data_IF_962578627675
#
_entry.id   IF_962578627675
#
_cell.length_a   1.000
_cell.length_b   1.000
_cell.length_c   1.000
_cell.angle_alpha   90.00
_cell.angle_beta   90.00
_cell.angle_gamma   90.00
#
_symmetry.space_group_name_H-M   'P 1'
#
loop_
_entity.id
_entity.type
_entity.pdbx_description
1 polymer ?
#
# COMPACT_ATOMS: atom_id res chain seq x y z
N UNK A 1 6.29 -4.81 18.54
CA UNK A 1 7.48 -4.62 18.14
C UNK A 1 8.13 -4.54 16.78
N UNK A 2 8.40 -2.87 16.47
CA UNK A 2 8.58 -2.33 15.25
C UNK A 2 9.73 -3.82 14.76
N UNK A 3 9.56 -4.54 13.25
CA UNK A 3 10.13 -5.95 12.88
C UNK A 3 11.49 -4.83 12.30
N UNK A 4 11.39 -3.91 11.78
CA UNK A 4 12.91 -2.76 11.49
C UNK A 4 13.49 -1.81 11.94
N UNK A 5 14.70 -1.82 11.62
CA UNK A 5 14.72 -0.17 12.47
C UNK A 5 13.95 1.04 11.82
N UNK A 6 14.00 2.13 12.72
CA UNK A 6 13.54 3.50 12.05
C UNK A 6 14.39 4.01 10.80
N UNK A 7 13.63 4.11 9.69
CA UNK A 7 13.87 5.05 8.49
C UNK A 7 13.58 6.69 8.70
N UNK A 8 14.89 7.16 9.07
CA UNK A 8 14.12 9.13 9.75
C UNK A 8 13.75 9.51 8.15
N UNK A 9 14.15 9.60 7.04
CA UNK A 9 13.71 10.17 5.41
C UNK A 9 12.44 9.31 5.25
N UNK A 10 12.23 8.50 5.55
CA UNK A 10 10.24 7.69 5.70
C UNK A 10 9.45 8.63 7.01
N UNK A 11 10.15 8.19 7.74
CA UNK A 11 9.32 9.08 8.93
C UNK A 11 8.98 10.51 8.58
N UNK A 12 10.23 11.18 8.01
CA UNK A 12 9.59 12.79 7.60
C UNK A 12 8.73 12.80 6.50
N UNK A 13 8.88 11.94 5.61
CA UNK A 13 8.19 11.99 4.41
C UNK A 13 6.90 11.66 4.49
N UNK A 14 6.63 10.79 5.54
CA UNK A 14 5.63 10.42 6.13
C UNK A 14 4.66 11.52 6.99
N UNK A 15 5.42 12.13 7.53
CA UNK A 15 5.07 13.33 8.52
C UNK A 15 4.39 14.59 7.92
N UNK A 16 5.33 14.73 6.62
CA UNK A 16 4.93 15.76 6.07
C UNK A 16 4.20 15.84 4.98
N UNK A 17 3.62 14.54 4.46
CA UNK A 17 3.14 14.10 3.37
C UNK A 17 1.86 13.03 3.16
N UNK A 18 2.19 12.63 4.30
CA UNK A 18 0.61 11.93 4.74
C UNK A 18 -0.29 12.70 5.58
N UNK A 19 0.42 13.04 7.15
CA UNK A 19 -0.26 13.33 8.22
C UNK A 19 -0.27 14.64 8.51
N UNK A 20 -0.03 16.00 7.30
CA UNK A 20 -0.08 16.78 6.86
C UNK A 20 -1.24 17.92 7.93
N UNK A 21 -1.05 18.15 8.76
CA UNK A 21 -2.31 19.16 9.57
C UNK A 21 -3.19 17.69 9.97
N UNK A 22 -2.90 16.91 10.34
CA UNK A 22 -3.90 15.53 11.03
C UNK A 22 -4.24 15.66 12.19
N UNK A 23 -5.25 15.90 12.85
CA UNK A 23 -5.71 16.07 14.22
C UNK A 23 -5.78 14.88 14.99
N UNK A 24 -6.77 14.29 14.69
CA UNK A 24 -7.36 12.86 14.64
C UNK A 24 -7.13 11.22 13.99
N UNK A 25 -6.89 10.39 14.77
CA UNK A 25 -6.42 9.49 14.39
C UNK A 25 -7.95 8.65 13.34
N UNK A 26 -9.03 9.19 12.55
CA UNK A 26 -10.01 8.87 11.90
C UNK A 26 -9.32 9.44 10.47
N UNK A 27 -8.61 10.79 10.68
CA UNK A 27 -7.77 10.93 9.60
C UNK A 27 -7.09 10.24 8.58
N UNK A 28 -6.18 8.92 10.40
CA UNK A 28 -5.22 8.31 9.36
C UNK A 28 -5.25 7.86 8.01
N UNK A 29 -6.06 7.15 8.10
CA UNK A 29 -6.35 5.98 6.80
C UNK A 29 -7.20 7.08 5.70
N UNK A 30 -7.79 8.24 5.71
CA UNK A 30 -7.95 9.18 4.64
C UNK A 30 -6.64 9.62 3.56
N UNK A 31 -5.99 10.43 4.54
CA UNK A 31 -4.93 10.64 4.31
C UNK A 31 -3.59 9.61 3.52
N UNK A 32 -3.64 8.16 3.91
CA UNK A 32 -3.07 7.33 3.67
C UNK A 32 -3.13 7.22 1.85
N UNK A 33 -4.89 7.22 1.98
CA UNK A 33 -5.75 7.57 0.88
C UNK A 33 -5.61 8.14 -0.27
N UNK A 34 -5.31 9.59 0.23
CA UNK A 34 -4.89 10.64 -0.91
C UNK A 34 -3.69 10.66 -1.02
N UNK A 35 -2.70 10.48 0.04
CA UNK A 35 -1.14 10.35 -0.27
C UNK A 35 -1.01 9.13 -1.69
N UNK A 36 -1.89 8.05 -1.73
CA UNK A 36 -1.47 7.11 -2.43
C UNK A 36 -2.18 7.58 -3.65
N UNK A 37 -3.51 8.08 -3.68
CA UNK A 37 -4.11 8.34 -4.89
C UNK A 37 -3.57 9.05 -5.54
N UNK A 38 -2.70 10.43 -5.03
CA UNK A 38 -1.63 11.46 -5.93
C UNK A 38 -0.70 10.97 -6.37
N UNK A 39 0.36 9.38 -5.59
CA UNK A 39 1.49 9.74 -5.99
C UNK A 39 1.55 8.52 -6.75
N UNK A 40 0.63 7.54 -6.53
CA UNK A 40 0.76 5.97 -7.70
C UNK A 40 0.24 6.39 -8.83
N UNK A 41 1.03 6.16 -9.53
CA UNK A 41 0.52 6.03 -11.06
C UNK A 41 -0.34 4.54 -11.37
N UNK A 42 -1.66 4.62 -12.10
CA UNK A 42 -2.80 3.92 -12.46
C UNK A 42 -2.32 3.55 -13.80
N UNK A 43 -2.15 2.60 -14.55
CA UNK A 43 -1.98 1.49 -14.15
C UNK A 43 -0.62 1.01 -13.70
N UNK A 44 -0.21 -0.47 -13.15
CA UNK A 44 0.74 -0.89 -13.17
C UNK A 44 1.07 -2.18 -12.76
N UNK A 45 1.78 -3.09 -13.21
CA UNK A 45 2.45 -4.26 -13.46
C UNK A 45 2.70 -4.61 -11.82
N UNK A 46 2.50 -5.60 -11.10
CA UNK A 46 2.81 -6.18 -9.68
C UNK A 46 3.47 -7.73 -9.82
N UNK A 47 4.17 -8.01 -8.55
CA UNK A 47 3.78 -9.02 -7.59
C UNK A 47 2.88 -9.08 -6.83
N UNK A 48 1.93 -10.24 -6.44
CA UNK A 48 0.91 -10.32 -5.85
C UNK A 48 1.11 -11.73 -5.16
N UNK A 49 1.43 -11.22 -3.73
CA UNK A 49 2.01 -11.92 -2.16
C UNK A 49 0.75 -12.41 -1.61
N UNK A 50 0.19 -13.24 -1.34
CA UNK A 50 -0.92 -14.10 -1.12
C UNK A 50 -0.57 -14.22 0.67
N UNK A 51 0.97 -14.48 0.70
CA UNK A 51 1.13 -14.40 2.17
C UNK A 51 3.02 -13.93 2.26
N UNK A 52 2.92 -12.85 2.82
CA UNK A 52 4.02 -11.69 3.17
C UNK A 52 5.25 -12.68 3.42
N UNK A 53 4.78 -13.31 4.71
CA UNK A 53 5.08 -13.80 6.01
C UNK A 53 6.06 -15.27 5.37
N UNK A 54 5.55 -15.93 4.76
CA UNK A 54 6.13 -16.86 4.01
C UNK A 54 6.40 -17.23 2.52
N UNK A 55 6.23 -15.88 1.50
CA UNK A 55 7.19 -16.06 0.56
C UNK A 55 8.07 -15.16 0.11
N UNK A 56 9.24 -15.48 -0.93
CA UNK A 56 9.98 -15.22 -1.18
C UNK A 56 9.62 -13.71 -2.08
N UNK A 57 10.15 -12.72 -2.39
CA UNK A 57 9.41 -11.70 -3.18
C UNK A 57 9.45 -12.00 -4.98
N UNK A 58 10.19 -12.89 -5.46
CA UNK A 58 9.99 -13.43 -6.85
C UNK A 58 8.83 -14.35 -6.94
N UNK A 59 7.79 -15.20 -5.86
CA UNK A 59 7.16 -15.91 -5.87
C UNK A 59 5.47 -16.05 -5.86
N UNK A 60 5.04 -14.50 -6.21
CA UNK A 60 3.87 -13.38 -6.17
C UNK A 60 3.28 -13.54 -7.51
N UNK A 61 2.27 -14.14 -7.92
CA UNK A 61 1.65 -13.78 -9.24
C UNK A 61 1.75 -12.24 -9.96
N UNK A 62 1.57 -12.23 -11.29
CA UNK A 62 1.86 -10.90 -11.79
C UNK A 62 0.22 -10.69 -12.19
N UNK A 63 0.28 -9.34 -11.59
CA UNK A 63 -1.01 -8.70 -11.76
C UNK A 63 -1.05 -7.45 -12.28
N UNK A 64 -2.25 -7.18 -12.66
CA UNK A 64 -2.25 -5.57 -13.14
C UNK A 64 -2.85 -5.09 -11.86
N UNK A 65 -2.19 -3.74 -11.39
CA UNK A 65 -2.58 -3.07 -10.28
C UNK A 65 -3.66 -1.62 -11.26
N UNK A 66 -5.10 -1.86 -10.76
CA UNK A 66 -5.85 -0.78 -11.71
C UNK A 66 -6.47 0.49 -11.16
N UNK A 67 -6.09 0.29 -10.13
CA UNK A 67 -6.67 1.46 -8.65
C UNK A 67 -7.17 1.35 -7.49
N UNK A 68 -7.26 2.35 -6.95
CA UNK A 68 -8.06 2.45 -5.37
C UNK A 68 -9.45 1.91 -5.41
N UNK A 69 -9.87 1.03 -4.16
CA UNK A 69 -11.25 1.37 -4.24
C UNK A 69 -12.07 2.39 -3.81
N UNK A 70 -13.21 2.45 -2.92
CA UNK A 70 -13.70 3.32 -2.48
C UNK A 70 -12.79 3.72 -1.51
N UNK A 71 -12.97 4.91 -0.69
CA UNK A 71 -11.99 5.01 0.32
C UNK A 71 -12.82 4.72 1.66
N UNK A 72 -14.05 4.66 1.57
CA UNK A 72 -14.61 3.81 2.67
C UNK A 72 -14.21 2.42 3.26
N UNK A 73 -13.62 1.26 1.99
CA UNK A 73 -13.05 0.35 1.80
C UNK A 73 -11.44 0.48 2.60
N UNK A 74 -10.87 1.69 2.44
CA UNK A 74 -9.50 1.63 2.91
C UNK A 74 -9.33 1.90 4.47
N UNK A 75 -10.06 2.61 4.97
CA UNK A 75 -10.76 2.92 6.20
C UNK A 75 -9.35 2.02 7.15
N UNK A 76 -9.54 0.79 7.06
CA UNK A 76 -8.49 0.03 8.20
C UNK A 76 -7.54 -0.74 7.50
N UNK A 77 -7.26 -0.61 6.60
CA UNK A 77 -6.13 -1.36 4.99
C UNK A 77 -6.54 -0.67 4.12
N UNK A 78 -5.12 -0.11 3.89
CA UNK A 78 -4.59 0.04 2.25
C UNK A 78 -4.98 -1.05 1.34
N UNK A 79 -6.24 -0.55 0.37
CA UNK A 79 -6.24 -1.68 -0.39
C UNK A 79 -6.05 -1.15 -1.95
N UNK A 80 -5.74 -1.95 -3.03
CA UNK A 80 -6.05 -1.96 -4.10
C UNK A 80 -6.72 -2.91 -5.23
N UNK A 81 -7.37 -2.45 -5.67
CA UNK A 81 -7.69 -3.06 -7.01
C UNK A 81 -7.23 -3.72 -8.51
N UNK A 82 -6.78 -4.95 -8.26
CA UNK A 82 -6.31 -5.70 -9.06
C UNK A 82 -6.92 -6.65 -10.25
N UNK A 83 -6.72 -6.57 -11.90
CA UNK A 83 -6.72 -7.14 -12.52
C UNK A 83 -6.12 -8.72 -12.42
N UNK A 84 -6.99 -9.55 -12.01
CA UNK A 84 -6.92 -11.12 -12.29
C UNK A 84 -6.94 -11.58 -13.88
N UNK A 85 -5.40 -12.40 -14.26
CA UNK A 85 -6.00 -13.17 -15.69
C UNK A 85 -5.86 -14.32 -15.53
N UNK A 86 -6.65 -15.44 -15.49
CA UNK A 86 -6.17 -16.86 -15.51
C UNK A 86 -6.77 -17.66 -16.56
N UNK A 87 -6.20 -18.29 -17.47
CA UNK A 87 -6.82 -18.82 -18.73
C UNK A 87 -7.67 -17.85 -19.67
N UNK A 88 -8.91 -18.15 -19.37
CA UNK A 88 -10.22 -17.69 -19.96
C UNK A 88 -11.26 -16.43 -18.92
N UNK A 89 -10.76 -16.88 -17.65
CA UNK A 89 -11.20 -15.65 -17.03
C UNK A 89 -10.43 -14.70 -16.89
N UNK A 90 -11.14 -13.57 -16.41
CA UNK A 90 -11.10 -12.06 -16.03
C UNK A 90 -11.72 -12.07 -15.23
N UNK A 91 -11.27 -11.13 -13.35
CA UNK A 91 -11.91 -10.88 -12.67
C UNK A 91 -10.96 -9.48 -12.19
N UNK A 92 -11.83 -8.89 -11.37
CA UNK A 92 -11.04 -7.87 -10.48
C UNK A 92 -11.78 -7.37 -8.96
N UNK A 93 -11.00 -7.36 -8.48
CA UNK A 93 -11.38 -7.51 -6.64
C UNK A 93 -10.01 -6.73 -6.12
N UNK A 94 -10.45 -6.34 -4.99
CA UNK A 94 -9.76 -5.69 -3.70
C UNK A 94 -8.94 -6.63 -3.16
N UNK A 95 -7.49 -5.78 -3.52
CA UNK A 95 -6.21 -6.73 -2.54
C UNK A 95 -5.64 -5.87 -1.51
N UNK A 96 -4.90 -6.48 -0.13
CA UNK A 96 -4.03 -5.15 0.43
C UNK A 96 -2.96 -4.84 -0.37
N UNK A 97 -2.93 -3.71 0.06
CA UNK A 97 -1.50 -3.04 -0.55
C UNK A 97 -0.19 -3.30 -0.34
N UNK A 98 -0.21 -3.80 1.22
CA UNK A 98 0.62 -4.29 1.73
C UNK A 98 1.43 -5.83 0.80
N UNK A 99 0.24 -6.47 -0.12
CA UNK A 99 0.73 -8.04 -0.79
C UNK A 99 1.29 -7.53 -2.22
N UNK A 100 1.62 -6.59 -2.50
CA UNK A 100 1.81 -5.52 -3.91
C UNK A 100 2.94 -5.19 -3.93
N UNK A 101 3.65 -5.73 -5.12
CA UNK A 101 5.50 -5.47 -5.09
C UNK A 101 5.25 -5.03 -6.59
N UNK A 102 5.51 -3.47 -7.30
CA UNK A 102 5.47 -3.00 -8.18
C UNK A 102 6.62 -3.90 -8.99
N UNK A 103 6.42 -4.05 -10.30
CA UNK A 103 7.67 -4.27 -11.45
C UNK A 103 7.70 -3.09 -12.40
N UNK A 104 8.71 -2.91 -12.47
CA UNK A 104 9.06 -1.20 -13.31
C UNK A 104 8.25 -0.01 -13.54
N UNK A 105 7.72 0.06 -11.90
CA UNK A 105 6.51 1.19 -12.03
C UNK A 105 7.89 2.43 -11.96
N UNK A 106 7.20 3.80 -12.48
CA UNK A 106 7.82 4.94 -11.79
C UNK A 106 8.25 5.29 -10.54
N UNK A 107 8.97 5.65 -10.30
CA UNK A 107 10.02 5.81 -9.03
C UNK A 107 9.04 6.46 -8.23
N UNK A 108 8.07 7.64 -8.19
CA UNK A 108 6.90 7.73 -7.19
C UNK A 108 6.66 6.76 -6.86
N UNK A 109 5.55 6.32 -7.87
CA UNK A 109 5.21 4.83 -6.94
C UNK A 109 5.68 3.97 -6.36
N UNK A 110 7.06 3.77 -6.94
CA UNK A 110 7.59 3.06 -5.95
C UNK A 110 7.73 3.05 -4.65
N UNK A 111 8.33 4.65 -4.63
CA UNK A 111 8.40 5.18 -3.26
C UNK A 111 7.27 5.58 -2.22
N UNK A 112 6.44 5.79 -3.39
CA UNK A 112 4.56 5.71 -2.00
C UNK A 112 4.56 4.17 -1.78
N UNK A 113 4.55 3.25 -2.51
CA UNK A 113 4.06 1.56 -1.66
C UNK A 113 5.21 1.54 -1.09
N UNK A 114 6.40 1.67 -0.94
CA UNK A 114 7.54 1.27 0.06
C UNK A 114 7.37 2.08 1.21
N UNK A 115 7.03 3.51 1.18
CA UNK A 115 6.19 3.95 2.22
C UNK A 115 4.92 3.65 3.38
N UNK A 116 3.78 2.86 2.65
CA UNK A 116 2.94 1.85 2.86
C UNK A 116 3.49 0.64 3.05
N UNK A 117 4.02 -0.28 2.82
CA UNK A 117 5.45 -1.28 3.14
C UNK A 117 6.03 -0.94 4.38
N UNK A 118 6.70 -0.07 4.52
CA UNK A 118 7.54 0.65 5.81
C UNK A 118 6.60 0.86 7.28
N UNK A 119 5.45 1.83 6.75
CA UNK A 119 4.59 1.99 7.69
C UNK A 119 3.66 0.97 8.62
N UNK A 120 3.61 -0.43 7.34
CA UNK A 120 2.96 -1.88 8.41
C UNK A 120 4.15 -2.68 9.07
N UNK A 121 5.45 -2.49 8.27
CA UNK A 121 6.37 -3.54 9.49
C UNK A 121 6.49 -2.89 10.12
N UNK A 122 6.83 -1.45 10.58
CA UNK A 122 6.72 -0.76 11.81
C UNK A 122 5.60 -1.47 12.82
N UNK A 123 4.57 -1.99 12.11
CA UNK A 123 3.42 -2.11 13.01
C UNK A 123 2.38 -0.80 13.54
N UNK A 124 2.55 0.17 12.77
CA UNK A 124 1.81 1.36 13.19
C UNK A 124 0.54 1.40 12.84
N UNK A 125 0.17 0.63 11.71
CA UNK A 125 -1.24 0.21 11.27
C UNK A 125 -2.07 1.79 10.76
N UNK A 126 -3.73 1.14 10.87
CA UNK A 126 -4.86 2.22 10.71
C UNK A 126 -5.72 1.97 11.71
N UNK A 127 -5.29 1.28 12.95
CA UNK A 127 -6.75 1.32 14.10
C UNK A 127 -6.01 1.46 15.44
N UNK A 128 -6.45 1.29 16.45
CA UNK A 128 -6.46 2.09 17.82
C UNK A 128 -5.09 2.12 18.01
N UNK A 129 -4.23 1.94 17.90
CA UNK A 129 -2.41 1.77 18.40
C UNK A 129 -1.65 2.72 17.46
N UNK A 130 -2.17 3.69 16.37
CA UNK A 130 -1.88 4.46 15.48
C UNK A 130 -1.01 5.61 15.30
N UNK A 131 -0.90 6.16 17.34
CA UNK A 131 0.01 7.19 17.99
C UNK A 131 0.39 7.08 18.67
#
# INVERSE_FOLDING_TARGET
MPQLAQDDDREQRIAMQVFVDIYEEAEAGLSWYYYLQHRVQFPFKAHWIKNRHQASLTAGEVVEVIGLPHEEDCEREMLVNIRYREEELEDEFAVPLANIVPIEADAETQEAIADWHYWVDMGYGLGEAAV
#
